data_IF_498481161203
#
_entry.id   IF_498481161203
#
_cell.length_a   1.000
_cell.length_b   1.000
_cell.length_c   1.000
_cell.angle_alpha   90.00
_cell.angle_beta   90.00
_cell.angle_gamma   90.00
#
_symmetry.space_group_name_H-M   'P 1'
#
loop_
_entity.id
_entity.type
_entity.pdbx_description
1 polymer ?
#
# COMPACT_ATOMS: atom_id res chain seq x y z
N UNK A 1 4.20 2.56 -5.08
CA UNK A 1 4.53 1.58 -4.73
C UNK A 1 4.83 1.44 -3.14
N UNK A 2 4.61 0.55 -2.89
CA UNK A 2 4.72 0.34 -1.10
C UNK A 2 6.33 -0.80 -0.51
N UNK A 3 6.77 -0.57 0.17
CA UNK A 3 7.96 -1.93 0.89
C UNK A 3 7.04 -1.61 2.48
N UNK A 4 7.80 -2.94 2.72
CA UNK A 4 7.34 -3.04 4.83
C UNK A 4 8.54 -3.04 5.34
N UNK A 5 8.99 -2.69 6.33
CA UNK A 5 9.85 -1.93 7.41
C UNK A 5 9.31 -2.91 8.51
N UNK A 6 10.80 -3.32 9.27
CA UNK A 6 10.71 -3.89 10.66
C UNK A 6 11.18 -2.78 11.74
N UNK A 7 10.08 -2.90 13.08
CA UNK A 7 10.74 -2.39 13.56
C UNK A 7 11.42 -3.01 14.56
N UNK A 8 12.59 -3.16 14.25
CA UNK A 8 12.88 -4.01 15.73
C UNK A 8 13.10 -3.56 17.73
N UNK A 9 13.09 -1.81 17.83
CA UNK A 9 12.62 -1.80 19.30
C UNK A 9 11.20 -2.10 19.58
N UNK A 10 10.06 -2.60 18.65
CA UNK A 10 8.84 -2.86 18.81
C UNK A 10 8.11 -3.98 18.61
N UNK A 11 9.25 -4.32 17.80
CA UNK A 11 8.81 -5.87 16.81
C UNK A 11 7.71 -5.76 16.01
N UNK A 12 7.31 -4.41 15.54
CA UNK A 12 6.30 -4.39 14.54
C UNK A 12 6.47 -3.93 13.19
N UNK A 13 5.92 -4.64 12.50
CA UNK A 13 6.21 -4.47 10.52
C UNK A 13 5.20 -3.07 10.49
N UNK A 14 5.76 -1.79 10.06
CA UNK A 14 5.34 -0.87 9.32
C UNK A 14 4.93 -0.85 7.70
N UNK A 15 4.12 -0.26 7.23
CA UNK A 15 4.68 0.00 5.37
C UNK A 15 4.89 1.34 5.39
N UNK A 16 5.37 1.57 4.48
CA UNK A 16 5.56 3.04 3.83
C UNK A 16 5.16 3.01 2.55
N UNK A 17 5.03 4.29 1.94
CA UNK A 17 4.53 4.29 0.57
C UNK A 17 5.09 5.32 -0.06
N UNK A 18 5.68 5.41 -1.57
CA UNK A 18 6.47 6.22 -2.23
C UNK A 18 6.00 6.91 -2.72
N UNK A 19 5.91 8.37 -2.00
CA UNK A 19 5.45 9.81 -2.58
C UNK A 19 6.85 10.34 -3.47
N UNK A 20 6.07 11.69 -3.93
CA UNK A 20 7.02 12.62 -4.56
C UNK A 20 8.39 12.85 -3.81
N UNK A 21 8.18 13.04 -2.53
CA UNK A 21 9.87 13.31 -2.06
C UNK A 21 10.24 12.31 -1.30
N UNK A 22 9.61 10.68 -1.80
CA UNK A 22 10.02 9.75 -1.05
C UNK A 22 9.46 8.59 -0.89
N UNK A 23 9.64 7.99 0.63
CA UNK A 23 8.98 6.88 1.25
C UNK A 23 8.72 7.66 2.56
N UNK A 24 7.48 7.48 2.93
CA UNK A 24 6.33 7.70 4.20
C UNK A 24 5.64 6.78 4.62
N UNK A 25 6.12 6.91 5.86
CA UNK A 25 5.06 5.79 7.14
C UNK A 25 3.47 5.93 6.27
N UNK A 26 2.69 5.11 6.51
CA UNK A 26 1.10 5.13 6.82
C UNK A 26 0.71 5.72 7.83
N UNK A 27 -0.42 6.43 8.42
CA UNK A 27 -0.66 6.63 9.38
C UNK A 27 -1.81 5.50 9.41
N UNK A 28 -1.44 5.20 10.57
CA UNK A 28 -3.66 4.75 11.25
C UNK A 28 -4.32 5.53 11.28
N UNK A 29 -5.38 6.18 11.04
CA UNK A 29 -6.29 7.22 11.14
C UNK A 29 -6.52 6.96 12.16
N UNK A 30 -7.29 5.47 13.18
CA UNK A 30 -7.77 5.35 14.65
C UNK A 30 -7.00 5.74 15.21
N UNK A 31 -5.66 5.95 15.48
CA UNK A 31 -4.71 5.86 16.64
C UNK A 31 -3.61 6.94 16.39
N UNK A 32 -3.94 7.21 15.44
CA UNK A 32 -2.85 8.78 15.30
C UNK A 32 -1.69 8.21 14.90
N UNK A 33 -0.77 6.81 15.05
CA UNK A 33 -0.19 6.42 15.06
C UNK A 33 0.30 6.12 13.62
N UNK A 34 1.44 5.51 13.37
CA UNK A 34 1.48 4.48 12.09
C UNK A 34 1.23 3.47 12.37
N UNK A 35 0.95 2.84 10.83
CA UNK A 35 0.28 1.96 11.00
C UNK A 35 1.45 0.37 11.11
N UNK A 36 1.19 -0.51 12.14
CA UNK A 36 1.98 -1.34 12.32
C UNK A 36 1.10 -2.76 12.53
N UNK A 37 1.50 -3.89 12.32
CA UNK A 37 1.59 -5.34 12.30
C UNK A 37 2.12 -6.31 12.34
N UNK A 38 1.86 -7.14 13.23
CA UNK A 38 2.58 -8.44 13.93
C UNK A 38 3.43 -9.30 13.53
N UNK A 39 2.93 -8.89 12.02
CA UNK A 39 3.65 -10.14 10.95
C UNK A 39 3.66 -9.52 9.83
N UNK A 40 4.86 -10.35 8.62
CA UNK A 40 4.84 -9.81 7.52
C UNK A 40 3.72 -10.05 6.37
N UNK A 41 3.17 -10.75 6.71
CA UNK A 41 1.49 -11.25 5.61
C UNK A 41 0.50 -10.41 6.13
N UNK A 42 0.03 -10.11 7.26
CA UNK A 42 -1.01 -9.42 7.66
C UNK A 42 -0.22 -7.89 6.80
N UNK A 43 1.25 -7.13 6.74
CA UNK A 43 1.32 -6.07 6.37
C UNK A 43 0.80 -6.49 4.82
N UNK A 44 1.48 -7.44 4.17
CA UNK A 44 1.42 -7.72 2.72
C UNK A 44 -0.02 -7.48 2.61
N UNK A 45 -0.83 -8.59 3.08
CA UNK A 45 -2.66 -8.62 2.99
C UNK A 45 -3.09 -7.26 3.37
N UNK A 46 -2.90 -5.97 4.22
CA UNK A 46 -3.23 -4.95 3.74
C UNK A 46 -3.14 -3.96 2.76
N UNK A 47 -1.64 -4.23 2.02
CA UNK A 47 -1.10 -3.88 0.64
C UNK A 47 -1.77 -3.98 -0.43
N UNK A 48 -2.15 -5.12 -0.53
CA UNK A 48 -2.88 -6.01 -1.48
C UNK A 48 -4.45 -5.31 -1.51
N UNK A 49 -4.55 -5.08 -0.17
CA UNK A 49 -6.16 -4.51 -0.29
C UNK A 49 -6.31 -2.74 -0.73
N UNK A 50 -5.16 -2.07 -0.21
CA UNK A 50 -5.43 -0.56 -0.37
C UNK A 50 -4.53 -0.44 -1.58
N UNK A 51 -4.23 -1.40 -2.78
CA UNK A 51 -4.40 -1.45 -4.12
C UNK A 51 -5.79 -1.92 -5.32
N UNK A 52 -6.05 -2.71 -4.72
CA UNK A 52 -7.52 -3.16 -4.68
C UNK A 52 -8.36 -1.93 -5.44
N UNK A 53 -8.61 -0.63 -4.17
CA UNK A 53 -9.12 0.01 -4.32
C UNK A 53 -8.79 1.14 -5.44
N UNK A 54 -7.72 1.07 -6.08
CA UNK A 54 -7.27 1.98 -7.24
C UNK A 54 -7.45 1.59 -8.76
N UNK A 55 -7.78 -0.13 -8.40
CA UNK A 55 -8.21 -0.55 -10.44
C UNK A 55 -9.60 -0.92 -10.37
N UNK A 56 -10.46 -0.28 -9.17
CA UNK A 56 -11.77 -0.05 -9.74
C UNK A 56 -12.67 1.00 -10.05
N UNK A 57 -11.91 2.14 -9.81
CA UNK A 57 -11.80 3.59 -9.97
C UNK A 57 -11.27 3.85 -11.44
N UNK A 58 -11.08 3.14 -12.58
CA UNK A 58 -10.64 3.30 -13.80
C UNK A 58 -11.65 2.87 -14.90
N UNK A 59 -13.12 3.42 -14.35
CA UNK A 59 -13.89 2.05 -15.26
C UNK A 59 -14.54 3.91 -16.15
N UNK A 60 -13.31 4.63 -16.37
CA UNK A 60 -14.27 5.74 -16.98
C UNK A 60 -13.63 5.53 -18.53
N UNK A 61 -12.71 4.45 -18.85
CA UNK A 61 -11.83 4.50 -20.44
C UNK A 61 -11.72 3.07 -20.35
N UNK A 62 -12.67 2.21 -21.45
CA UNK A 62 -12.05 0.45 -21.51
C UNK A 62 -11.44 0.44 -22.75
N UNK A 63 -9.71 0.01 -23.17
CA UNK A 63 -9.90 -0.35 -24.67
C UNK A 63 -10.94 -1.39 -25.13
N UNK A 64 -11.16 -0.89 -26.14
CA UNK A 64 -12.11 -1.36 -27.01
C UNK A 64 -11.42 -2.34 -28.24
N UNK A 65 -10.34 -1.79 -28.87
CA UNK A 65 -9.43 -2.24 -29.05
C UNK A 65 -7.95 -2.08 -29.49
N UNK A 66 -7.07 -2.94 -29.59
CA UNK A 66 -5.62 -3.32 -29.60
C UNK A 66 -5.40 -3.50 -31.37
N UNK A 67 -5.19 -3.26 -32.37
CA UNK A 67 -4.80 -3.33 -33.89
C UNK A 67 -3.21 -4.00 -33.75
N UNK A 68 -2.88 -4.83 -33.19
CA UNK A 68 -1.53 -5.33 -33.39
C UNK A 68 -1.42 -5.29 -34.47
N UNK A 69 -0.75 -4.59 -35.47
CA UNK A 69 -0.44 -4.93 -37.20
C UNK A 69 0.44 -5.97 -36.88
#
# INVERSE_FOLDING_TARGET
>A
MYRIVHNEQTGLYRVEKRGLFGWAFISDQRTGDYLGFADVESARAWIKSATKGKDSDSKRWKVVSDCNC
#
